data_IF_240349541345
#
_entry.id   IF_240349541345
#
_cell.length_a   1.000
_cell.length_b   1.000
_cell.length_c   1.000
_cell.angle_alpha   90.00
_cell.angle_beta   90.00
_cell.angle_gamma   90.00
#
_symmetry.space_group_name_H-M   'P 1'
#
loop_
_entity.id
_entity.type
_entity.pdbx_description
1 polymer ?
#
# COMPACT_ATOMS: atom_id res chain seq x y z
N UNK A 1 -72.69 24.64 6.81
CA UNK A 1 -71.32 25.47 5.84
C UNK A 1 -70.08 25.13 6.80
N UNK A 2 -69.87 23.70 5.84
CA UNK A 2 -68.75 22.95 6.20
C UNK A 2 -67.74 24.02 5.51
N UNK A 3 -67.03 24.97 6.53
CA UNK A 3 -65.52 25.27 6.10
C UNK A 3 -64.26 24.34 5.74
N UNK A 4 -64.17 23.67 4.63
CA UNK A 4 -63.31 23.17 4.09
C UNK A 4 -61.77 23.57 4.47
N UNK A 5 -60.94 23.52 5.34
CA UNK A 5 -59.45 23.94 5.07
C UNK A 5 -59.08 23.26 4.19
N UNK A 6 -58.52 23.43 2.92
CA UNK A 6 -57.54 23.03 1.78
C UNK A 6 -56.12 23.36 2.69
N UNK A 7 -55.24 22.38 2.97
CA UNK A 7 -53.89 22.21 3.09
C UNK A 7 -53.20 21.97 1.62
N UNK A 8 -52.70 23.22 0.82
CA UNK A 8 -51.86 22.54 -0.31
C UNK A 8 -50.26 22.39 0.55
N UNK A 9 -49.69 21.18 0.31
CA UNK A 9 -48.35 21.09 0.62
C UNK A 9 -47.63 21.22 -0.83
N UNK A 10 -46.70 22.12 -0.67
CA UNK A 10 -46.40 22.04 -1.48
C UNK A 10 -45.08 21.59 -1.28
N UNK A 11 -44.65 20.64 -0.70
CA UNK A 11 -43.37 19.61 -0.07
C UNK A 11 -43.59 17.93 -0.41
N UNK A 12 -42.79 18.40 -1.79
CA UNK A 12 -42.43 17.25 -2.35
C UNK A 12 -40.97 17.06 -1.96
N UNK A 13 -40.93 15.68 -0.79
CA UNK A 13 -39.14 15.45 -0.58
C UNK A 13 -38.64 14.92 -1.56
N UNK A 14 -37.23 15.72 -1.50
CA UNK A 14 -36.50 14.94 -2.63
C UNK A 14 -35.12 13.91 -1.70
N UNK A 15 -34.11 12.75 -2.20
CA UNK A 15 -33.49 12.04 -1.90
C UNK A 15 -32.15 12.76 -2.53
N UNK A 16 -31.07 12.86 -1.53
CA UNK A 16 -29.74 13.15 -2.42
C UNK A 16 -29.13 11.89 -2.75
N UNK A 17 -28.78 11.34 -3.47
CA UNK A 17 -27.80 10.35 -3.64
C UNK A 17 -26.14 11.20 -3.98
N UNK A 18 -25.08 11.14 -2.94
CA UNK A 18 -24.34 10.98 -3.17
C UNK A 18 -23.15 9.82 -3.60
N UNK A 19 -22.31 9.96 -4.56
CA UNK A 19 -21.42 9.25 -5.28
C UNK A 19 -19.90 9.95 -4.75
N UNK A 20 -18.98 8.55 -4.05
CA UNK A 20 -17.73 8.81 -3.81
C UNK A 20 -16.81 7.90 -4.74
N UNK A 21 -15.56 8.27 -5.27
CA UNK A 21 -14.56 7.80 -6.51
C UNK A 21 -13.45 7.87 -5.95
N UNK A 22 -13.22 6.59 -5.77
CA UNK A 22 -11.12 6.23 -5.27
C UNK A 22 -10.10 6.22 -6.20
N UNK A 23 -9.62 7.10 -6.23
CA UNK A 23 -8.45 7.01 -7.45
C UNK A 23 -6.93 6.75 -7.41
N UNK A 24 -6.33 6.16 -7.83
CA UNK A 24 -4.87 6.24 -7.83
C UNK A 24 -4.68 5.22 -6.46
N UNK A 25 -5.30 4.19 -6.55
CA UNK A 25 -5.71 2.76 -5.15
C UNK A 25 -4.32 1.78 -5.93
N UNK A 26 -3.75 1.22 -5.23
CA UNK A 26 -2.74 0.11 -5.31
C UNK A 26 -4.30 -0.73 -6.20
N UNK A 27 -3.44 -1.64 -7.37
CA UNK A 27 -4.41 -2.55 -7.43
C UNK A 27 -5.01 -3.54 -6.71
N UNK A 28 -6.19 -4.14 -6.32
CA UNK A 28 -7.00 -5.00 -5.40
C UNK A 28 -7.02 -4.48 -4.46
N UNK A 29 -6.67 -2.94 -3.96
CA UNK A 29 -7.46 -2.50 -2.68
C UNK A 29 -8.37 -2.62 -1.72
N UNK A 30 -8.60 -3.35 -0.39
CA UNK A 30 -9.74 -3.53 -0.38
C UNK A 30 -10.54 -2.63 -0.28
N UNK A 31 -11.97 -2.73 -0.11
CA UNK A 31 -12.70 -1.82 0.06
C UNK A 31 -13.15 -1.41 1.75
N UNK A 32 -12.96 -2.77 2.46
CA UNK A 32 -12.82 -2.46 3.81
C UNK A 32 -11.49 -1.81 4.69
N UNK A 33 -10.74 -1.43 3.60
CA UNK A 33 -9.49 -0.94 4.39
C UNK A 33 -9.43 1.12 3.44
N UNK A 34 -10.47 1.26 3.05
CA UNK A 34 -10.92 2.55 2.65
C UNK A 34 -10.71 3.63 3.98
N UNK A 35 -10.13 4.89 3.40
CA UNK A 35 -10.71 5.33 5.38
C UNK A 35 -12.13 6.09 5.28
N UNK A 36 -12.45 6.70 6.63
CA UNK A 36 -13.54 7.09 7.04
C UNK A 36 -13.53 8.64 6.09
N UNK A 37 -15.11 9.21 5.56
CA UNK A 37 -14.97 9.89 5.06
C UNK A 37 -16.38 10.60 5.52
N UNK A 38 -16.38 12.08 6.07
CA UNK A 38 -17.46 13.03 6.37
C UNK A 38 -17.73 14.05 5.38
N UNK A 39 -19.31 13.30 4.99
CA UNK A 39 -19.55 14.58 4.41
C UNK A 39 -20.48 15.42 4.86
N UNK A 40 -20.59 16.59 4.47
CA UNK A 40 -22.17 17.74 4.88
C UNK A 40 -22.45 18.18 3.68
N UNK A 41 -23.62 18.22 3.86
CA UNK A 41 -24.76 18.95 2.84
C UNK A 41 -25.54 20.25 3.33
N UNK A 42 -25.09 21.09 1.94
CA UNK A 42 -25.65 22.51 2.56
C UNK A 42 -26.75 22.87 1.54
N UNK A 43 -27.48 23.61 2.09
CA UNK A 43 -28.76 24.66 1.08
C UNK A 43 -28.56 25.57 1.19
N UNK A 44 -28.97 26.40 0.05
CA UNK A 44 -29.56 27.88 0.14
C UNK A 44 -30.49 27.58 -0.95
N UNK A 45 -31.22 28.99 -0.98
CA UNK A 45 -32.73 29.09 -2.08
C UNK A 45 -31.94 29.70 -3.66
N UNK A 46 -32.29 28.65 -4.15
CA UNK A 46 -32.34 28.70 -5.53
C UNK A 46 -32.81 30.13 -6.04
N UNK A 47 -31.57 30.98 -7.06
CA UNK A 47 -31.82 32.23 -7.69
C UNK A 47 -31.53 33.33 -6.62
N UNK A 48 -31.23 33.21 -5.25
CA UNK A 48 -31.31 34.30 -4.23
C UNK A 48 -29.99 35.10 -4.74
N UNK A 49 -29.13 34.78 -5.12
CA UNK A 49 -27.75 35.52 -5.50
C UNK A 49 -26.91 35.10 -4.41
N UNK A 50 -27.48 34.50 -2.99
CA UNK A 50 -26.40 33.92 -2.46
C UNK A 50 -25.62 32.95 -2.17
N UNK A 51 -24.44 33.13 -1.73
CA UNK A 51 -23.39 32.14 -1.99
C UNK A 51 -23.59 30.82 -0.91
N UNK A 52 -23.34 29.54 -1.61
CA UNK A 52 -23.73 28.44 -0.35
C UNK A 52 -22.56 29.27 1.27
N UNK A 53 -23.19 29.41 2.39
CA UNK A 53 -22.11 29.56 3.66
C UNK A 53 -21.75 27.68 4.20
N UNK A 54 -20.44 27.76 3.58
CA UNK A 54 -19.58 26.90 4.31
C UNK A 54 -18.93 26.80 5.66
N UNK A 55 -18.70 28.01 6.31
CA UNK A 55 -18.90 28.70 7.55
C UNK A 55 -19.65 28.18 8.77
N UNK A 56 -20.91 28.50 7.65
CA UNK A 56 -22.45 27.66 8.82
C UNK A 56 -22.03 26.43 9.07
N UNK A 57 -22.98 25.71 10.36
CA UNK A 57 -23.75 24.93 10.19
C UNK A 57 -24.40 24.23 9.08
N UNK A 58 -24.00 22.82 8.84
CA UNK A 58 -24.23 22.20 7.86
C UNK A 58 -25.71 21.60 7.80
N UNK A 59 -26.87 21.65 6.99
CA UNK A 59 -27.60 20.65 7.96
C UNK A 59 -28.43 19.64 8.04
N UNK A 60 -26.93 18.76 7.52
CA UNK A 60 -26.68 17.48 8.01
C UNK A 60 -25.37 17.01 7.40
N UNK A 61 -24.98 16.29 8.22
CA UNK A 61 -23.38 15.08 7.76
C UNK A 61 -23.65 13.75 7.97
N UNK A 62 -22.63 13.25 7.03
CA UNK A 62 -22.71 11.79 6.80
C UNK A 62 -21.18 11.65 7.50
N UNK A 63 -21.15 10.30 7.90
CA UNK A 63 -19.72 9.58 8.34
C UNK A 63 -19.54 8.31 7.49
N UNK A 64 -19.28 7.83 6.62
CA UNK A 64 -19.25 6.53 6.14
C UNK A 64 -17.28 5.90 6.44
N UNK A 65 -18.00 4.87 6.88
CA UNK A 65 -16.56 4.52 8.09
C UNK A 65 -16.70 2.90 6.97
N UNK A 66 -17.83 2.36 6.51
CA UNK A 66 -17.32 1.06 5.76
C UNK A 66 -17.91 1.31 4.56
N UNK A 67 -16.80 1.14 3.45
CA UNK A 67 -17.22 1.10 2.03
C UNK A 67 -17.84 -0.54 1.35
N UNK A 68 -17.66 -1.28 2.21
CA UNK A 68 -17.67 -2.95 1.55
C UNK A 68 -19.20 -3.00 0.93
N UNK A 69 -20.16 -2.57 1.67
CA UNK A 69 -21.38 -2.78 1.53
C UNK A 69 -22.13 -1.95 0.72
N UNK A 70 -21.57 -0.98 -0.12
CA UNK A 70 -22.10 0.48 -0.86
C UNK A 70 -21.79 -0.20 -1.98
N UNK A 71 -22.82 -0.27 -3.10
CA UNK A 71 -22.53 -0.49 -4.45
C UNK A 71 -22.00 0.82 -5.14
N UNK A 72 -20.43 0.51 -5.71
CA UNK A 72 -20.36 1.51 -6.55
C UNK A 72 -19.64 2.91 -5.74
N UNK A 73 -19.76 2.57 -4.36
CA UNK A 73 -19.30 3.59 -3.13
C UNK A 73 -20.93 5.03 -3.43
N UNK A 74 -21.82 4.31 -3.47
CA UNK A 74 -22.90 5.49 -3.18
C UNK A 74 -24.10 5.63 -2.61
N UNK A 75 -23.77 6.31 -1.91
CA UNK A 75 -24.87 6.93 -0.55
C UNK A 75 -25.96 7.52 -0.59
N UNK A 76 -27.12 7.10 -0.03
CA UNK A 76 -28.57 8.49 0.60
C UNK A 76 -28.26 8.96 1.60
N UNK A 77 -28.90 9.97 1.04
CA UNK A 77 -28.53 11.33 2.28
C UNK A 77 -30.65 11.52 2.20
N UNK A 78 -31.18 10.55 2.70
CA UNK A 78 -32.62 10.84 3.55
C UNK A 78 -32.99 11.98 4.63
N UNK A 79 -33.20 12.93 4.53
CA UNK A 79 -33.82 14.42 5.64
C UNK A 79 -35.03 14.00 5.93
N UNK A 80 -35.46 13.99 7.48
CA UNK A 80 -36.85 14.24 7.84
C UNK A 80 -36.76 15.53 9.11
N UNK A 81 -37.31 16.62 8.35
CA UNK A 81 -37.27 18.08 8.98
C UNK A 81 -36.13 18.44 9.68
N UNK A 82 -35.36 17.55 10.36
CA UNK A 82 -33.98 18.59 11.63
C UNK A 82 -32.96 17.50 11.03
N UNK A 83 -33.04 16.21 11.06
CA UNK A 83 -31.67 15.83 11.37
C UNK A 83 -31.78 14.86 10.32
N UNK A 84 -30.57 13.98 9.77
CA UNK A 84 -30.30 13.32 9.14
C UNK A 84 -29.72 11.60 10.22
N UNK A 85 -30.21 11.20 10.49
CA UNK A 85 -30.25 9.89 11.46
C UNK A 85 -29.02 8.81 10.87
N UNK A 86 -27.72 9.22 11.23
CA UNK A 86 -26.78 7.72 11.17
C UNK A 86 -27.12 6.79 11.79
N UNK A 87 -27.51 5.48 11.78
CA UNK A 87 -27.57 4.96 12.91
C UNK A 87 -26.02 3.83 13.35
N UNK A 88 -25.54 4.65 13.26
CA UNK A 88 -24.42 3.98 13.52
C UNK A 88 -23.52 2.79 13.14
N UNK A 89 -24.02 2.34 12.41
CA UNK A 89 -24.13 1.35 11.19
C UNK A 89 -23.73 1.75 9.79
N UNK A 90 -23.53 3.26 9.03
CA UNK A 90 -23.49 3.86 8.17
C UNK A 90 -24.70 3.93 7.25
N UNK A 91 -25.91 3.56 8.04
CA UNK A 91 -26.99 3.85 7.61
C UNK A 91 -27.94 4.74 7.59
N UNK A 92 -28.15 6.08 7.17
CA UNK A 92 -28.27 6.77 7.22
C UNK A 92 -30.46 7.20 6.54
N UNK A 93 -31.27 7.48 7.86
CA UNK A 93 -32.31 7.01 7.87
C UNK A 93 -33.07 8.02 7.94
N UNK A 94 -34.28 8.64 8.15
CA UNK A 94 -35.01 9.44 8.37
C UNK A 94 -35.67 9.39 9.43
N UNK A 95 -35.83 9.96 10.28
CA UNK A 95 -36.49 10.20 12.15
C UNK A 95 -37.58 9.80 12.03
N UNK A 96 -38.56 9.56 10.88
CA UNK A 96 -39.97 9.13 11.06
C UNK A 96 -40.39 8.77 9.64
N UNK A 97 -41.17 7.95 9.51
CA UNK A 97 -41.30 7.35 8.12
C UNK A 97 -42.40 8.29 7.44
N UNK A 98 -43.34 9.39 8.19
CA UNK A 98 -44.18 9.90 7.25
C UNK A 98 -43.14 10.98 6.72
N UNK A 99 -42.08 11.72 6.84
CA UNK A 99 -41.78 12.24 5.66
C UNK A 99 -40.28 12.09 5.19
N UNK A 100 -40.47 11.09 4.44
CA UNK A 100 -38.92 10.49 4.37
C UNK A 100 -38.50 11.55 2.75
N UNK A 101 -36.95 12.62 3.15
CA UNK A 101 -36.38 13.35 2.43
C UNK A 101 -36.03 14.81 2.39
N UNK A 102 -35.32 15.46 1.45
CA UNK A 102 -35.09 16.94 2.02
C UNK A 102 -36.43 17.57 1.14
N UNK A 103 -36.34 18.94 1.90
CA UNK A 103 -37.78 19.85 1.69
C UNK A 103 -37.12 20.63 0.09
N UNK A 104 -37.85 20.37 -0.72
CA UNK A 104 -37.75 20.53 -2.08
C UNK A 104 -38.11 22.26 -2.48
N UNK A 105 -39.09 22.65 -1.44
CA UNK A 105 -38.93 23.87 -1.49
C UNK A 105 -39.24 24.92 -0.08
N UNK A 106 -39.08 25.93 0.10
CA UNK A 106 -39.18 26.85 1.16
C UNK A 106 -40.73 26.97 1.46
N UNK A 107 -41.08 27.50 2.44
CA UNK A 107 -42.34 27.81 2.75
C UNK A 107 -43.23 28.71 1.92
N UNK A 108 -42.78 29.76 1.06
CA UNK A 108 -42.77 30.89 0.25
C UNK A 108 -43.02 30.02 -1.52
N UNK A 109 -42.67 28.80 -1.32
CA UNK A 109 -42.93 28.01 -2.49
C UNK A 109 -41.55 28.37 -3.76
N UNK A 110 -40.36 28.57 -2.85
CA UNK A 110 -39.11 29.12 -3.62
C UNK A 110 -38.42 27.31 -3.63
N UNK A 111 -37.86 27.21 -4.54
CA UNK A 111 -36.69 25.72 -4.86
C UNK A 111 -35.67 25.95 -3.70
N UNK A 112 -35.49 24.98 -3.41
CA UNK A 112 -33.96 24.97 -2.85
C UNK A 112 -33.03 24.87 -3.37
N UNK A 113 -31.49 24.94 -3.33
CA UNK A 113 -30.56 24.30 -4.07
C UNK A 113 -29.71 23.52 -3.12
N UNK A 114 -29.17 22.27 -3.21
CA UNK A 114 -28.19 21.55 -2.00
C UNK A 114 -26.81 21.29 -2.95
N UNK A 115 -25.91 21.71 -2.16
CA UNK A 115 -24.58 20.89 -2.45
C UNK A 115 -24.10 20.23 -1.34
N UNK A 116 -23.12 18.71 -1.71
CA UNK A 116 -22.53 17.73 -1.24
C UNK A 116 -21.18 18.21 -1.08
N UNK A 117 -20.75 18.36 0.14
CA UNK A 117 -19.26 18.61 0.55
C UNK A 117 -18.75 17.64 1.20
N UNK A 118 -17.54 17.21 0.86
CA UNK A 118 -16.53 16.56 1.91
C UNK A 118 -15.77 17.25 2.72
N UNK A 119 -15.54 17.16 4.09
CA UNK A 119 -14.88 17.91 4.87
C UNK A 119 -13.70 17.39 5.62
N UNK A 120 -13.87 15.98 5.06
CA UNK A 120 -12.67 15.18 5.65
C UNK A 120 -12.13 13.96 5.87
N UNK A 121 -11.13 13.29 5.36
CA UNK A 121 -10.79 12.13 5.49
C UNK A 121 -10.38 11.64 6.84
N UNK A 122 -10.28 10.63 7.31
CA UNK A 122 -9.41 10.09 8.28
C UNK A 122 -9.16 8.67 8.17
N UNK A 123 -8.19 8.24 8.98
CA UNK A 123 -7.81 6.71 8.81
C UNK A 123 -8.54 6.16 10.03
N UNK A 124 -8.49 5.14 9.88
CA UNK A 124 -8.68 4.36 11.21
C UNK A 124 -8.29 4.62 12.84
N UNK A 125 -7.22 4.98 12.91
CA UNK A 125 -6.77 5.96 13.72
C UNK A 125 -7.57 7.09 14.30
N UNK A 126 -8.42 7.43 13.60
CA UNK A 126 -8.85 9.05 13.69
C UNK A 126 -8.08 10.28 12.92
N UNK A 127 -6.91 9.60 12.70
CA UNK A 127 -6.17 10.88 12.30
C UNK A 127 -6.18 11.48 10.70
N UNK A 128 -6.74 12.72 11.08
CA UNK A 128 -6.56 13.69 8.97
C UNK A 128 -5.89 12.87 8.23
N UNK A 129 -6.19 12.47 7.38
CA UNK A 129 -5.57 12.32 5.91
C UNK A 129 -5.62 12.87 4.84
N UNK A 130 -6.03 14.30 4.77
CA UNK A 130 -5.85 15.23 3.85
C UNK A 130 -5.23 16.74 4.18
N UNK A 131 -4.12 16.39 5.05
CA UNK A 131 -3.06 17.65 5.28
C UNK A 131 -3.98 18.61 6.31
N UNK A 132 -5.70 18.11 7.16
CA UNK A 132 -6.33 19.45 7.58
C UNK A 132 -5.98 19.24 9.44
N UNK A 133 -4.62 18.75 9.43
CA UNK A 133 -4.75 18.54 10.78
C UNK A 133 -3.38 19.66 11.30
N UNK A 134 -3.87 19.60 12.54
CA UNK A 134 -3.24 20.90 12.99
C UNK A 134 -1.18 20.67 13.29
N UNK A 135 -0.97 19.23 13.08
CA UNK A 135 0.28 19.00 13.34
C UNK A 135 1.11 18.13 11.79
N UNK A 136 2.29 17.60 11.86
CA UNK A 136 3.32 16.74 11.22
C UNK A 136 3.04 15.72 11.36
N UNK A 137 2.33 15.21 12.38
CA UNK A 137 2.50 14.05 13.08
C UNK A 137 0.88 13.19 13.57
N UNK A 138 -0.13 14.51 12.94
CA UNK A 138 -1.45 14.33 13.30
C UNK A 138 -2.33 14.51 11.86
N UNK A 139 -1.99 14.73 10.84
CA UNK A 139 -2.26 15.18 9.55
C UNK A 139 -1.40 14.12 8.78
N UNK A 140 -2.26 13.62 7.17
CA UNK A 140 -1.15 13.07 5.81
C UNK A 140 -1.76 13.60 5.12
N UNK A 141 -1.08 14.11 3.62
CA UNK A 141 -1.80 14.46 2.96
C UNK A 141 -1.63 13.47 1.83
N UNK A 142 -2.43 12.41 2.03
CA UNK A 142 -2.75 11.52 0.96
C UNK A 142 -3.52 11.53 -0.19
N UNK A 143 -4.54 12.69 0.23
CA UNK A 143 -5.31 12.69 -1.12
C UNK A 143 -5.88 13.66 -1.11
N UNK A 144 -5.65 14.42 -2.72
CA UNK A 144 -6.64 15.13 -3.18
C UNK A 144 -8.38 15.11 -3.23
N UNK A 145 -8.99 15.90 -2.80
CA UNK A 145 -10.30 15.85 -2.65
C UNK A 145 -10.66 16.51 -4.39
N UNK A 146 -11.69 16.27 -4.96
CA UNK A 146 -11.96 16.78 -5.73
C UNK A 146 -13.85 16.62 -5.87
N UNK A 147 -14.14 17.32 -5.87
CA UNK A 147 -15.76 17.79 -5.82
C UNK A 147 -16.16 18.12 -7.82
N UNK A 148 -17.14 17.24 -7.89
CA UNK A 148 -17.48 17.62 -9.16
C UNK A 148 -18.65 18.80 -9.55
N UNK A 149 -18.39 19.89 -10.24
CA UNK A 149 -19.53 20.99 -9.99
C UNK A 149 -20.77 20.09 -10.91
N UNK A 150 -22.37 20.57 -9.91
CA UNK A 150 -23.44 20.08 -10.44
C UNK A 150 -23.57 18.89 -10.05
N UNK A 151 -22.62 17.70 -9.58
CA UNK A 151 -23.05 16.73 -9.25
C UNK A 151 -22.88 16.10 -7.66
N UNK A 152 -23.69 14.98 -7.00
CA UNK A 152 -23.28 15.20 -5.84
C UNK A 152 -22.08 14.36 -5.62
N UNK A 153 -21.21 14.48 -6.85
CA UNK A 153 -19.61 13.25 -6.79
C UNK A 153 -18.70 13.72 -6.31
N UNK A 154 -18.25 13.23 -5.54
CA UNK A 154 -16.72 14.43 -5.03
C UNK A 154 -15.74 12.38 -5.60
N UNK A 155 -14.60 12.90 -5.53
CA UNK A 155 -13.34 12.22 -5.79
C UNK A 155 -12.21 12.35 -5.28
N UNK A 156 -11.75 11.40 -4.57
CA UNK A 156 -10.36 11.26 -3.96
C UNK A 156 -9.36 10.43 -4.64
N UNK A 157 -8.05 11.67 -4.86
CA UNK A 157 -7.16 10.85 -5.58
C UNK A 157 -5.76 10.71 -4.89
N UNK A 158 -5.59 9.46 -4.56
CA UNK A 158 -4.68 8.98 -3.53
C UNK A 158 -3.03 8.97 -3.97
N UNK A 159 -2.21 9.75 -3.41
CA UNK A 159 -1.19 10.06 -3.31
C UNK A 159 -0.06 9.92 -2.23
N UNK A 160 0.65 9.26 -1.53
CA UNK A 160 1.75 9.11 -0.87
C UNK A 160 2.90 9.70 -1.04
N UNK A 161 4.01 9.79 -0.23
CA UNK A 161 5.12 10.06 -0.37
C UNK A 161 6.17 9.35 -0.60
N UNK A 162 6.99 9.29 -1.44
CA UNK A 162 7.72 8.00 -1.71
C UNK A 162 9.77 8.26 -1.22
N UNK A 163 9.69 6.88 -1.15
CA UNK A 163 11.39 7.15 -0.58
C UNK A 163 11.83 5.69 -1.59
N UNK A 164 13.32 5.27 -0.76
CA UNK A 164 14.11 4.30 -1.62
C UNK A 164 14.58 3.25 -0.26
N UNK A 165 15.09 2.44 -1.15
CA UNK A 165 15.44 1.42 -0.23
C UNK A 165 16.69 0.79 -0.90
N UNK A 166 17.88 0.85 -0.19
CA UNK A 166 18.97 -0.36 -0.90
C UNK A 166 19.30 -1.61 0.31
N UNK A 167 19.88 -2.45 -1.48
CA UNK A 167 20.81 -3.63 -0.39
C UNK A 167 22.26 -3.76 -0.97
N UNK A 168 22.91 -4.25 0.12
CA UNK A 168 24.28 -4.28 -0.11
C UNK A 168 23.91 -5.98 -0.81
N UNK A 169 24.50 -5.89 -1.52
CA UNK A 169 24.99 -7.80 -1.82
C UNK A 169 26.75 -8.01 -1.39
N UNK A 170 26.64 -9.00 -1.08
CA UNK A 170 28.31 -8.96 -0.77
C UNK A 170 28.58 -10.76 -1.55
N UNK A 171 29.04 -11.00 -2.36
CA UNK A 171 29.30 -12.31 -3.12
C UNK A 171 30.85 -12.69 -2.76
N UNK A 172 30.89 -13.92 -2.21
CA UNK A 172 32.63 -14.93 -1.63
C UNK A 172 32.70 -15.30 -3.19
N UNK A 173 33.45 -15.51 -3.34
CA UNK A 173 33.99 -15.85 -4.64
C UNK A 173 35.48 -16.45 -4.12
N UNK A 174 36.13 -18.06 -5.12
CA UNK A 174 37.30 -18.58 -5.36
C UNK A 174 38.47 -17.80 -5.69
N UNK A 175 39.28 -17.62 -4.78
CA UNK A 175 40.70 -16.98 -5.64
C UNK A 175 41.36 -17.58 -6.64
N UNK A 176 40.88 -17.64 -7.82
CA UNK A 176 41.20 -18.04 -8.90
C UNK A 176 41.87 -19.77 -8.50
N UNK A 177 42.31 -19.70 -10.05
CA UNK A 177 42.82 -21.72 -10.08
C UNK A 177 41.93 -22.50 -10.60
N UNK A 178 41.80 -24.03 -10.52
CA UNK A 178 41.14 -24.18 -11.16
C UNK A 178 39.82 -24.41 -10.65
N UNK A 179 38.91 -24.05 -9.61
CA UNK A 179 37.99 -23.87 -8.96
C UNK A 179 37.32 -22.60 -9.27
N UNK A 180 37.68 -21.83 -10.73
CA UNK A 180 36.67 -20.80 -11.01
C UNK A 180 35.14 -21.37 -11.43
N UNK A 181 34.47 -20.77 -11.09
CA UNK A 181 32.85 -20.99 -11.60
C UNK A 181 32.55 -21.51 -12.76
N UNK A 182 32.27 -22.30 -13.50
CA UNK A 182 31.78 -22.30 -14.83
C UNK A 182 30.99 -21.14 -15.34
N UNK A 183 30.26 -20.93 -14.21
CA UNK A 183 29.47 -19.69 -14.71
C UNK A 183 29.26 -18.79 -13.38
N UNK A 184 29.48 -17.38 -13.52
CA UNK A 184 28.68 -16.52 -12.31
C UNK A 184 27.42 -16.57 -12.37
N UNK A 185 26.90 -16.65 -11.19
CA UNK A 185 25.97 -16.89 -10.32
C UNK A 185 24.84 -15.70 -10.67
N UNK A 186 23.62 -15.03 -11.47
CA UNK A 186 22.71 -13.61 -11.23
C UNK A 186 22.21 -13.95 -9.45
N UNK A 187 22.20 -13.01 -8.95
CA UNK A 187 21.54 -12.49 -7.94
C UNK A 187 20.60 -11.85 -8.26
N UNK A 188 19.46 -12.37 -7.48
CA UNK A 188 18.06 -11.85 -7.63
C UNK A 188 17.29 -11.67 -6.15
N UNK A 189 16.90 -10.62 -6.22
CA UNK A 189 15.84 -9.92 -4.83
C UNK A 189 14.72 -9.44 -4.90
N UNK A 190 13.71 -10.28 -4.37
CA UNK A 190 12.41 -9.67 -4.28
C UNK A 190 12.22 -8.68 -3.53
N UNK A 191 11.35 -7.57 -3.44
CA UNK A 191 11.03 -6.75 -2.56
C UNK A 191 9.95 -6.95 -2.44
N UNK A 192 9.08 -6.85 -1.14
CA UNK A 192 7.66 -7.55 -0.69
C UNK A 192 6.97 -5.71 0.40
N UNK A 193 5.88 -5.75 0.61
CA UNK A 193 5.73 -4.55 1.36
C UNK A 193 4.35 -5.45 1.85
N UNK A 194 4.18 -4.87 3.02
CA UNK A 194 2.81 -5.51 3.85
C UNK A 194 2.36 -4.00 4.52
N UNK A 195 0.91 -3.50 5.15
CA UNK A 195 0.52 -2.55 6.01
C UNK A 195 -0.76 -3.40 6.91
N UNK A 196 -0.91 -2.28 8.05
CA UNK A 196 -1.69 -3.00 9.12
C UNK A 196 -2.86 -2.30 8.54
N UNK A 197 -4.22 -3.25 8.36
CA UNK A 197 -5.47 -3.15 7.92
C UNK A 197 -5.83 -2.41 9.02
N UNK A 198 -7.53 -1.74 8.55
CA UNK A 198 -8.05 -1.17 9.70
C UNK A 198 -8.94 -2.04 10.42
N UNK A 199 -9.08 -3.29 9.91
CA UNK A 199 -9.17 -4.20 11.45
C UNK A 199 -7.65 -4.66 12.27
N UNK A 200 -6.93 -4.36 12.23
CA UNK A 200 -5.41 -3.80 13.03
C UNK A 200 -4.43 -5.26 12.79
N UNK A 201 -5.21 -6.37 11.99
CA UNK A 201 -4.45 -7.30 10.75
C UNK A 201 -3.05 -6.42 9.85
N UNK A 202 -1.88 -7.55 9.89
CA UNK A 202 -1.39 -7.36 8.52
C UNK A 202 -1.68 -8.20 7.40
N UNK A 203 -2.03 -6.94 6.11
CA UNK A 203 -1.77 -7.24 4.80
C UNK A 203 -1.43 -8.75 4.17
N UNK A 204 -2.39 -8.88 3.33
CA UNK A 204 -1.80 -10.15 2.18
C UNK A 204 -0.33 -8.98 1.40
N UNK A 205 0.71 -9.96 1.63
CA UNK A 205 2.30 -9.80 1.17
C UNK A 205 1.78 -9.22 -0.39
N UNK A 206 2.56 -8.18 -0.70
CA UNK A 206 3.05 -7.50 -2.35
C UNK A 206 3.83 -7.68 -2.92
N UNK A 207 4.19 -8.17 -3.69
CA UNK A 207 5.46 -8.09 -4.60
C UNK A 207 5.58 -6.84 -5.36
N UNK A 208 6.36 -5.99 -4.90
CA UNK A 208 6.61 -4.43 -5.29
C UNK A 208 7.13 -4.50 -6.49
N UNK A 209 8.36 -5.15 -6.55
CA UNK A 209 10.05 -4.69 -7.10
C UNK A 209 10.94 -6.41 -7.25
N UNK A 210 11.31 -6.19 -8.49
CA UNK A 210 12.23 -7.56 -7.94
C UNK A 210 13.64 -6.66 -8.75
N UNK A 211 14.65 -6.83 -8.06
CA UNK A 211 16.26 -6.50 -8.50
C UNK A 211 16.92 -7.12 -9.26
N UNK A 212 17.96 -7.48 -9.82
CA UNK A 212 19.28 -8.24 -10.32
C UNK A 212 20.24 -7.60 -10.80
N UNK A 213 20.98 -8.71 -9.89
CA UNK A 213 22.79 -8.29 -10.26
C UNK A 213 23.19 -9.43 -11.39
N UNK A 214 23.61 -9.29 -12.10
CA UNK A 214 23.04 -9.95 -13.52
C UNK A 214 24.36 -10.78 -13.57
N UNK A 215 24.34 -11.86 -14.18
CA UNK A 215 25.73 -12.53 -14.26
C UNK A 215 27.09 -12.28 -14.53
N UNK A 216 26.89 -11.28 -15.87
CA UNK A 216 27.58 -10.65 -16.23
C UNK A 216 28.43 -9.03 -15.28
N UNK A 217 27.64 -8.83 -14.77
CA UNK A 217 28.12 -7.49 -13.59
C UNK A 217 28.70 -8.25 -12.75
N UNK A 218 28.38 -9.47 -12.21
CA UNK A 218 28.85 -10.20 -11.45
C UNK A 218 29.95 -10.77 -11.60
N UNK A 219 30.67 -10.90 -13.12
CA UNK A 219 31.92 -11.54 -13.88
C UNK A 219 32.70 -10.04 -14.24
N UNK A 220 32.17 -8.94 -13.99
CA UNK A 220 32.54 -8.07 -14.33
C UNK A 220 33.39 -7.23 -12.69
N UNK A 221 32.80 -7.18 -12.21
CA UNK A 221 33.16 -7.02 -10.55
C UNK A 221 34.25 -8.32 -10.00
N UNK A 222 33.97 -9.13 -10.84
CA UNK A 222 35.01 -10.31 -10.09
C UNK A 222 36.45 -10.16 -11.04
N UNK A 223 36.26 -9.40 -11.66
CA UNK A 223 37.74 -9.25 -12.99
C UNK A 223 38.46 -8.07 -12.74
N UNK A 224 37.18 -7.15 -11.64
CA UNK A 224 38.16 -6.02 -11.47
C UNK A 224 38.58 -6.17 -9.55
N UNK A 225 38.14 -7.46 -8.93
CA UNK A 225 38.12 -7.37 -7.09
C UNK A 225 39.82 -7.25 -7.08
N UNK A 226 40.87 -7.44 -7.93
CA UNK A 226 42.55 -8.02 -7.66
C UNK A 226 42.71 -9.21 -6.76
N UNK A 227 42.56 -8.43 -5.34
CA UNK A 227 43.62 -9.61 -4.34
C UNK A 227 41.90 -10.48 -3.37
N UNK A 228 40.76 -9.42 -3.90
CA UNK A 228 39.99 -9.87 -2.64
C UNK A 228 39.32 -11.01 -3.23
N UNK A 229 38.54 -11.42 -1.50
CA UNK A 229 37.70 -13.09 -1.74
C UNK A 229 36.15 -12.74 -2.31
N UNK A 230 36.04 -11.02 -2.14
CA UNK A 230 34.47 -11.13 -2.23
C UNK A 230 34.11 -10.02 -3.31
N UNK A 231 33.02 -9.60 -3.66
CA UNK A 231 32.38 -8.66 -4.86
C UNK A 231 31.62 -8.04 -4.21
N UNK A 232 31.10 -7.18 -4.50
CA UNK A 232 29.83 -6.34 -3.70
C UNK A 232 29.62 -5.24 -4.29
N UNK A 233 28.10 -5.38 -4.43
CA UNK A 233 27.33 -4.00 -5.44
C UNK A 233 25.79 -3.55 -3.81
N UNK A 234 25.55 -2.58 -4.46
CA UNK A 234 24.46 -2.10 -4.00
C UNK A 234 23.24 -1.80 -5.04
N UNK A 235 22.26 -2.80 -5.12
CA UNK A 235 20.66 -2.60 -5.72
C UNK A 235 19.37 -1.88 -4.85
N UNK A 236 19.52 -0.42 -5.94
CA UNK A 236 18.42 0.28 -4.75
C UNK A 236 16.99 0.39 -5.52
N UNK A 237 15.83 -0.03 -5.09
CA UNK A 237 14.63 0.58 -5.40
C UNK A 237 13.89 1.62 -4.99
N UNK A 238 13.86 2.48 -5.68
CA UNK A 238 13.36 3.83 -5.46
C UNK A 238 11.50 4.26 -5.78
N UNK A 239 11.11 5.38 -5.43
CA UNK A 239 9.80 5.52 -5.85
C UNK A 239 8.81 4.65 -5.26
N UNK A 240 9.38 4.22 -3.72
CA UNK A 240 8.62 3.34 -2.84
C UNK A 240 7.44 3.80 -2.22
N UNK A 241 6.33 3.92 -1.99
CA UNK A 241 5.16 4.42 -1.40
C UNK A 241 5.49 4.36 0.46
N UNK A 242 5.44 5.20 1.38
CA UNK A 242 5.58 5.10 2.73
C UNK A 242 4.11 5.03 2.87
N UNK A 243 3.05 5.03 2.50
CA UNK A 243 1.60 4.88 3.56
C UNK A 243 0.71 4.12 2.45
N UNK A 244 0.13 3.39 3.35
CA UNK A 244 -1.12 2.89 2.40
C UNK A 244 -2.06 3.96 2.34
N UNK A 245 -3.15 3.63 1.69
CA UNK A 245 -4.32 4.72 1.57
C UNK A 245 -5.53 4.61 2.95
N UNK A 246 -5.10 4.07 4.18
CA UNK A 246 -5.59 3.42 5.42
C UNK A 246 -4.65 4.41 6.48
N UNK A 247 -3.61 4.91 5.83
CA UNK A 247 -3.05 6.16 6.61
C UNK A 247 -2.10 4.79 7.41
N UNK A 248 -1.63 3.66 7.38
CA UNK A 248 -0.59 2.86 7.67
C UNK A 248 0.23 2.71 7.07
N UNK A 249 1.70 2.66 7.81
CA UNK A 249 2.87 2.88 6.95
C UNK A 249 2.79 1.40 6.33
N UNK A 250 3.65 1.57 4.99
CA UNK A 250 4.35 -0.08 4.43
C UNK A 250 5.42 -0.24 5.14
N UNK A 251 5.21 -1.29 5.37
CA UNK A 251 6.37 -1.99 6.48
C UNK A 251 7.24 -2.89 5.17
N UNK A 252 8.15 -2.76 4.37
CA UNK A 252 8.61 -3.81 3.32
C UNK A 252 9.75 -4.59 4.56
N UNK A 253 9.94 -5.91 3.12
CA UNK A 253 10.82 -6.66 3.69
C UNK A 253 12.02 -7.68 1.83
N UNK A 254 13.09 -7.87 1.89
CA UNK A 254 14.05 -8.16 1.00
C UNK A 254 14.04 -9.47 1.15
N UNK A 255 13.82 -10.28 -0.09
CA UNK A 255 13.83 -11.72 -0.28
C UNK A 255 14.92 -12.04 -1.05
N UNK A 256 15.89 -12.76 -0.66
CA UNK A 256 17.27 -13.29 -1.98
C UNK A 256 16.21 -14.57 -2.56
N UNK A 257 16.47 -14.55 -3.81
CA UNK A 257 16.24 -15.76 -4.56
C UNK A 257 17.09 -17.27 -4.63
N UNK A 258 16.98 -17.59 -4.18
CA UNK A 258 17.60 -19.10 -3.91
C UNK A 258 17.97 -19.46 -5.28
N UNK A 259 17.01 -19.39 -6.27
CA UNK A 259 17.16 -20.34 -7.35
C UNK A 259 18.30 -20.24 -7.90
N UNK A 260 18.72 -19.35 -7.76
CA UNK A 260 20.17 -18.67 -8.32
C UNK A 260 21.77 -19.23 -7.65
N UNK A 261 21.38 -19.59 -6.44
CA UNK A 261 22.32 -20.08 -5.33
C UNK A 261 23.02 -21.22 -4.99
N UNK A 262 22.30 -22.11 -5.70
CA UNK A 262 23.20 -23.42 -5.41
C UNK A 262 24.18 -24.05 -4.84
N UNK A 263 24.76 -24.07 -4.07
CA UNK A 263 26.31 -24.05 -3.31
C UNK A 263 26.68 -22.56 -2.87
N UNK A 264 25.78 -21.93 -2.81
CA UNK A 264 25.84 -20.70 -1.50
C UNK A 264 25.41 -20.99 -0.17
N UNK A 265 26.21 -20.78 0.99
CA UNK A 265 25.29 -20.48 2.12
C UNK A 265 24.98 -18.66 1.71
N UNK A 266 23.98 -18.63 2.63
CA UNK A 266 23.16 -16.97 3.06
C UNK A 266 23.32 -16.83 3.71
N UNK A 267 23.63 -15.81 4.28
CA UNK A 267 23.74 -14.70 5.38
C UNK A 267 22.76 -13.08 5.94
N UNK A 268 22.20 -12.84 6.08
CA UNK A 268 21.73 -11.60 5.57
C UNK A 268 21.68 -10.66 7.38
N UNK A 269 21.43 -9.34 7.22
CA UNK A 269 21.62 -8.53 8.21
C UNK A 269 20.69 -7.35 7.90
N UNK A 270 20.14 -6.44 9.09
CA UNK A 270 19.32 -4.73 8.39
C UNK A 270 21.13 -3.99 8.31
N UNK A 271 21.10 -2.62 7.86
CA UNK A 271 22.45 -2.23 7.72
C UNK A 271 23.00 -2.17 6.86
N UNK A 272 23.67 -1.27 6.25
CA UNK A 272 24.92 -1.49 5.85
C UNK A 272 26.23 -1.83 6.78
N UNK A 273 26.66 -3.65 6.00
CA UNK A 273 27.04 -4.41 7.13
C UNK A 273 28.64 -5.22 6.46
N UNK A 274 29.98 -4.86 7.05
CA UNK A 274 30.46 -5.64 6.31
C UNK A 274 30.57 -7.28 6.74
N UNK A 275 31.24 -8.22 5.80
CA UNK A 275 31.30 -9.32 5.42
C UNK A 275 31.18 -10.27 6.60
N UNK A 276 32.10 -9.83 7.33
CA UNK A 276 32.01 -10.15 8.89
C UNK A 276 31.64 -10.19 10.32
N UNK A 277 30.54 -9.24 9.72
CA UNK A 277 29.40 -8.60 10.80
C UNK A 277 28.19 -9.15 10.11
N UNK A 278 28.11 -9.75 9.05
CA UNK A 278 26.66 -10.27 8.52
C UNK A 278 26.63 -11.60 9.20
N UNK A 279 26.35 -11.80 10.41
CA UNK A 279 25.91 -13.05 11.39
C UNK A 279 24.40 -13.65 11.56
N UNK A 280 23.28 -13.52 10.65
CA UNK A 280 22.00 -13.56 10.88
C UNK A 280 22.02 -14.88 9.84
N UNK A 281 21.87 -15.63 9.99
CA UNK A 281 21.34 -16.67 8.91
C UNK A 281 20.11 -16.46 8.19
N UNK A 282 20.04 -16.73 7.08
CA UNK A 282 18.67 -16.19 6.25
C UNK A 282 18.77 -15.42 5.10
N UNK A 283 17.66 -15.66 4.39
CA UNK A 283 17.73 -14.98 2.93
C UNK A 283 16.57 -13.88 3.03
N UNK A 284 16.24 -13.17 4.38
CA UNK A 284 15.16 -12.07 4.42
C UNK A 284 15.05 -10.79 5.33
N UNK A 285 15.53 -9.60 4.93
CA UNK A 285 15.66 -8.58 5.82
C UNK A 285 13.86 -8.29 6.06
N UNK A 286 14.04 -7.84 6.83
CA UNK A 286 12.44 -7.26 7.14
C UNK A 286 11.78 -5.82 7.87
N UNK A 287 10.78 -4.95 7.62
CA UNK A 287 10.84 -4.24 8.64
C UNK A 287 11.00 -3.20 8.66
N UNK A 288 11.70 -3.01 6.94
CA UNK A 288 12.47 -1.90 6.06
C UNK A 288 11.36 -0.59 6.09
N UNK A 289 11.64 0.29 5.88
CA UNK A 289 10.54 1.73 6.25
C UNK A 289 11.47 2.77 4.66
N UNK A 290 11.11 3.17 3.76
CA UNK A 290 11.43 4.19 2.80
C UNK A 290 11.92 5.59 3.40
N UNK A 291 12.87 5.67 2.71
CA UNK A 291 13.24 7.42 3.23
C UNK A 291 14.23 7.72 2.21
N UNK A 292 14.73 9.43 2.18
CA UNK A 292 15.26 9.84 1.49
C UNK A 292 16.32 8.92 0.44
N UNK A 293 17.22 9.15 -0.07
CA UNK A 293 18.01 8.06 -0.60
C UNK A 293 19.36 8.51 -0.14
N UNK A 294 20.18 7.82 0.50
CA UNK A 294 21.24 7.81 1.47
C UNK A 294 22.32 6.90 0.76
N UNK A 295 23.83 7.24 1.12
CA UNK A 295 24.69 6.07 0.73
C UNK A 295 24.58 4.51 1.49
N UNK A 296 23.97 4.59 2.73
CA UNK A 296 24.51 3.65 3.61
C UNK A 296 23.05 2.63 2.89
N UNK A 297 23.21 1.00 2.91
CA UNK A 297 22.40 0.31 2.41
C UNK A 297 21.60 -0.28 4.34
N UNK A 298 20.28 -0.24 3.60
CA UNK A 298 19.16 -0.72 4.73
C UNK A 298 19.67 -2.11 5.10
N UNK A 299 19.87 -2.89 4.14
CA UNK A 299 19.91 -4.44 4.32
C UNK A 299 21.11 -4.48 3.41
N UNK A 300 22.09 -5.53 4.05
CA UNK A 300 22.82 -5.91 3.86
C UNK A 300 22.89 -8.01 3.67
N UNK A 301 23.37 -8.61 2.48
CA UNK A 301 23.18 -10.23 2.23
C UNK A 301 24.78 -10.67 1.80
N UNK A 302 25.39 -11.53 2.35
CA UNK A 302 26.13 -12.16 2.14
C UNK A 302 26.25 -13.64 1.58
N UNK A 303 26.59 -14.02 0.41
CA UNK A 303 26.56 -14.93 0.05
C UNK A 303 28.43 -16.39 0.34
N UNK A 304 28.06 -16.74 0.73
CA UNK A 304 29.50 -17.76 1.06
C UNK A 304 29.39 -19.13 0.76
N UNK A 305 30.67 -19.46 0.15
CA UNK A 305 30.85 -20.87 -0.84
C UNK A 305 30.71 -21.51 0.06
N UNK A 306 29.68 -22.81 0.12
CA UNK A 306 29.89 -23.85 0.98
C UNK A 306 31.04 -24.79 0.50
N UNK A 307 31.41 -25.18 1.51
CA UNK A 307 32.76 -25.68 1.55
C UNK A 307 32.80 -26.97 1.04
N UNK A 308 33.06 -27.49 -0.43
CA UNK A 308 33.32 -28.95 -0.89
C UNK A 308 33.33 -29.94 0.06
N UNK A 309 32.61 -30.56 0.83
CA UNK A 309 33.40 -32.11 1.34
C UNK A 309 33.57 -33.14 0.10
N UNK A 310 35.22 -33.00 0.27
CA UNK A 310 36.03 -33.82 -0.68
C UNK A 310 35.76 -35.11 0.22
N UNK A 311 34.82 -36.15 -0.37
CA UNK A 311 34.69 -37.51 -0.07
C UNK A 311 35.80 -38.08 -1.13
N UNK A 312 36.88 -38.73 -0.44
CA UNK A 312 37.95 -39.54 -1.57
C UNK A 312 37.54 -40.74 -1.31
N UNK A 313 36.70 -41.43 -2.52
CA UNK A 313 36.63 -42.40 -2.39
C UNK A 313 37.91 -43.14 -3.11
N UNK A 314 37.97 -44.42 -2.46
CA UNK A 314 39.30 -45.16 -2.73
C UNK A 314 38.97 -46.03 -3.27
N UNK A 315 39.25 -46.12 -4.81
CA UNK A 315 38.82 -47.34 -6.04
C UNK A 315 39.69 -48.63 -5.48
N UNK A 316 39.96 -49.60 -4.83
CA UNK A 316 40.74 -50.43 -4.45
C UNK A 316 40.34 -51.68 -5.67
N UNK A 317 40.92 -51.84 -6.84
CA UNK A 317 40.65 -52.73 -8.20
C UNK A 317 41.84 -53.90 -7.73
N UNK A 318 41.67 -55.33 -7.68
CA UNK A 318 42.43 -56.41 -7.67
C UNK A 318 42.44 -56.52 -9.62
N UNK A 319 44.10 -56.64 -10.23
CA UNK A 319 44.12 -56.77 -11.04
C UNK A 319 44.16 -58.44 -11.02
N UNK A 320 43.28 -59.29 -11.97
CA UNK A 320 44.08 -60.81 -12.03
C UNK A 320 44.17 -60.71 -13.36
N UNK A 321 45.37 -61.99 -13.33
CA UNK A 321 46.35 -62.10 -14.61
C UNK A 321 45.57 -63.87 -14.99
N UNK A 322 44.81 -63.85 -16.11
CA UNK A 322 44.54 -65.24 -16.76
C UNK A 322 45.64 -65.49 -17.41
N UNK A 323 46.31 -66.40 -17.10
CA UNK A 323 47.51 -66.87 -18.05
C UNK A 323 47.28 -68.16 -19.08
N UNK A 324 47.24 -67.75 -20.40
CA UNK A 324 46.46 -68.67 -21.10
C UNK A 324 47.64 -69.32 -21.48
N UNK A 325 48.70 -69.70 -20.71
CA UNK A 325 50.23 -70.60 -21.41
C UNK A 325 49.73 -71.93 -21.43
N UNK A 326 48.85 -72.65 -20.58
CA UNK A 326 48.86 -73.85 -20.58
C UNK A 326 48.12 -74.91 -21.78
N UNK A 327 48.21 -74.62 -22.86
CA UNK A 327 47.91 -75.43 -23.56
C UNK A 327 48.67 -75.30 -24.73
N UNK A 328 49.53 -76.51 -24.24
CA UNK A 328 50.24 -77.54 -25.40
C UNK A 328 51.25 -78.97 -24.67
#
# INVERSE_FOLDING_TARGET
NANGTFVNRLNKPVAIEGRKLWTNLPAGYPAVDLPNVTFALYRRVQGSGEAFDFGGAPIATLTVQDWSGLKNYTFRLLYEGKNIIDDGAGTVRPESEDQPGLPKYTEEGKLYEYVLREEGITGANGLPLDGTGEGPQESLDLFDIQEISNTFQVENVFHSPTGSLSVKKILELPLGGDDLPIAYPAVRFHLYRVYIQNNGQPSAQELVRTATWSSEEVEAAYRQRGDSTTVETVLSFTDLEQYAPNGSLYLYHVEEDKSFLGGYDTWCGPGDLEAQDVTGGGYTVGGLLPHEEREEADATFLNSRKAVQTEFITLTGQKAWEDFYDAF
#
